data_IF_876742507852
#
_entry.id   IF_876742507852
#
_cell.length_a   1.000
_cell.length_b   1.000
_cell.length_c   1.000
_cell.angle_alpha   90.00
_cell.angle_beta   90.00
_cell.angle_gamma   90.00
#
_symmetry.space_group_name_H-M   'P 1'
#
loop_
_entity.id
_entity.type
_entity.pdbx_description
1 polymer ?
#
# COMPACT_ATOMS: atom_id res chain seq x y z
N UNK A 1 -13.21 7.68 -17.89
CA UNK A 1 -14.25 7.93 -18.86
C UNK A 1 -15.04 8.84 -18.04
N UNK A 2 -15.26 10.24 -18.86
CA UNK A 2 -16.09 11.45 -18.11
C UNK A 2 -17.69 11.29 -18.73
N UNK A 3 -18.46 10.93 -17.97
CA UNK A 3 -19.97 11.12 -18.22
C UNK A 3 -20.43 12.34 -17.65
N UNK A 4 -20.99 13.42 -18.31
CA UNK A 4 -22.52 13.79 -17.93
C UNK A 4 -23.85 13.43 -17.00
N UNK A 5 -24.31 13.66 -15.68
CA UNK A 5 -25.04 13.03 -14.81
C UNK A 5 -25.76 14.38 -14.73
N UNK A 6 -27.57 13.78 -15.48
CA UNK A 6 -28.21 15.27 -14.71
C UNK A 6 -28.76 14.69 -13.27
N UNK A 7 -29.22 16.37 -12.64
CA UNK A 7 -29.48 16.16 -11.26
C UNK A 7 -30.85 16.89 -11.18
N UNK A 8 -31.54 16.56 -10.80
CA UNK A 8 -32.85 17.40 -10.22
C UNK A 8 -33.00 18.11 -8.80
N UNK A 9 -32.49 19.45 -8.71
CA UNK A 9 -32.21 19.73 -7.39
C UNK A 9 -33.48 20.27 -6.52
N UNK A 10 -33.25 20.50 -5.62
CA UNK A 10 -34.22 20.61 -4.59
C UNK A 10 -35.53 21.59 -5.01
N UNK A 11 -35.03 22.67 -5.53
CA UNK A 11 -35.64 23.80 -6.07
C UNK A 11 -36.31 23.71 -7.72
N UNK A 12 -35.92 22.57 -8.16
CA UNK A 12 -36.77 21.86 -9.74
C UNK A 12 -35.77 22.48 -10.41
N UNK A 13 -34.59 22.91 -10.41
CA UNK A 13 -33.39 22.54 -11.11
C UNK A 13 -32.67 21.87 -11.68
N UNK A 14 -32.59 21.66 -13.11
CA UNK A 14 -31.70 20.84 -13.76
C UNK A 14 -30.22 21.42 -13.92
N UNK A 15 -29.46 20.40 -13.02
CA UNK A 15 -27.75 20.68 -12.32
C UNK A 15 -27.28 19.68 -13.12
N UNK A 16 -26.33 20.02 -14.36
CA UNK A 16 -25.13 18.84 -15.35
C UNK A 16 -24.26 18.86 -13.98
N UNK A 17 -23.73 17.59 -13.56
CA UNK A 17 -22.66 17.06 -12.61
C UNK A 17 -22.13 16.45 -13.62
N UNK A 18 -20.79 16.46 -13.96
CA UNK A 18 -19.40 15.76 -14.68
C UNK A 18 -19.11 14.55 -13.80
N UNK A 19 -19.37 13.60 -13.89
CA UNK A 19 -18.89 12.25 -13.05
C UNK A 19 -17.96 11.54 -14.00
N UNK A 20 -16.52 10.98 -12.92
CA UNK A 20 -16.20 10.11 -13.52
C UNK A 20 -16.34 8.64 -13.01
N UNK A 21 -16.58 8.11 -14.44
CA UNK A 21 -16.55 6.64 -14.29
C UNK A 21 -15.39 5.81 -14.40
N UNK A 22 -14.99 4.81 -13.58
CA UNK A 22 -13.65 3.38 -13.80
C UNK A 22 -14.25 3.32 -15.19
N UNK A 23 -12.61 2.81 -15.81
CA UNK A 23 -12.95 1.85 -17.23
C UNK A 23 -11.83 0.70 -16.92
N UNK A 24 -11.62 0.16 -18.15
CA UNK A 24 -10.66 -0.86 -18.05
C UNK A 24 -10.62 -2.00 -16.91
N UNK A 25 -11.91 -2.06 -16.69
CA UNK A 25 -12.70 -3.60 -15.67
C UNK A 25 -12.43 -2.74 -14.23
N UNK A 26 -11.71 -1.62 -13.98
CA UNK A 26 -12.13 -1.26 -12.46
C UNK A 26 -12.83 -0.66 -12.09
N UNK A 27 -13.11 -0.77 -10.86
CA UNK A 27 -14.72 -0.35 -9.99
C UNK A 27 -14.17 0.53 -9.15
N UNK A 28 -12.78 1.36 -9.06
CA UNK A 28 -12.52 2.47 -7.98
C UNK A 28 -11.91 3.22 -9.50
N UNK A 29 -12.16 4.69 -8.77
CA UNK A 29 -11.13 5.48 -10.00
C UNK A 29 -10.37 6.37 -8.24
N UNK A 30 -9.33 7.45 -8.65
CA UNK A 30 -8.80 7.97 -7.87
C UNK A 30 -9.36 9.87 -8.22
N UNK A 31 -9.98 10.11 -6.65
CA UNK A 31 -10.89 10.98 -6.35
C UNK A 31 -10.10 12.39 -5.78
N UNK A 32 -8.83 12.04 -5.09
CA UNK A 32 -7.76 13.04 -4.89
C UNK A 32 -6.68 12.62 -5.06
N UNK A 33 -5.95 13.12 -5.64
CA UNK A 33 -4.14 12.79 -5.19
C UNK A 33 -3.17 13.95 -4.62
N UNK A 34 -2.45 13.47 -3.84
CA UNK A 34 -1.55 14.71 -3.51
C UNK A 34 0.38 13.79 -3.17
N UNK A 35 0.98 14.54 -4.13
CA UNK A 35 1.91 14.09 -3.94
C UNK A 35 3.38 15.43 -3.98
N UNK A 36 4.76 14.77 -3.12
CA UNK A 36 5.99 15.44 -3.40
C UNK A 36 6.75 15.20 -4.18
N UNK A 37 7.12 15.78 -5.12
CA UNK A 37 8.71 16.04 -5.58
C UNK A 37 9.89 16.89 -5.10
N UNK A 38 11.09 16.33 -5.42
CA UNK A 38 12.58 16.97 -4.68
C UNK A 38 12.30 18.12 -5.62
N UNK A 39 13.34 19.58 -5.07
CA UNK A 39 13.44 20.52 -6.83
C UNK A 39 14.13 19.65 -7.30
N UNK A 40 15.04 19.08 -7.17
CA UNK A 40 16.24 18.38 -7.95
C UNK A 40 15.71 17.56 -9.20
N UNK A 41 14.12 17.26 -9.10
CA UNK A 41 13.31 16.79 -10.50
C UNK A 41 13.26 18.16 -11.33
N UNK A 42 13.02 19.18 -10.87
CA UNK A 42 13.25 20.41 -11.85
C UNK A 42 14.16 20.49 -12.31
N UNK A 43 15.88 20.65 -11.50
CA UNK A 43 17.13 21.12 -11.92
C UNK A 43 17.71 20.15 -12.97
N UNK A 44 16.38 18.37 -12.66
CA UNK A 44 17.27 18.03 -13.87
C UNK A 44 16.44 17.58 -15.15
N UNK A 45 14.85 17.94 -14.61
CA UNK A 45 14.37 18.05 -16.36
C UNK A 45 14.38 20.18 -17.20
N UNK A 46 14.73 20.98 -16.70
CA UNK A 46 14.84 22.25 -17.19
C UNK A 46 16.31 22.08 -18.17
N UNK A 47 16.10 22.95 -19.46
CA UNK A 47 16.91 23.12 -20.59
C UNK A 47 17.88 24.28 -19.57
N UNK A 48 17.46 24.62 -18.65
CA UNK A 48 18.60 25.95 -18.04
C UNK A 48 18.50 25.80 -16.62
N UNK A 49 19.42 26.80 -16.15
CA UNK A 49 19.91 26.63 -14.27
C UNK A 49 18.40 27.65 -13.83
N UNK A 50 17.92 26.95 -12.94
CA UNK A 50 16.97 27.74 -12.21
C UNK A 50 17.33 28.48 -11.13
N UNK A 51 16.28 29.68 -11.10
CA UNK A 51 16.78 30.90 -10.39
C UNK A 51 15.97 31.48 -9.35
N UNK A 52 15.31 30.96 -8.45
CA UNK A 52 14.21 30.92 -7.40
C UNK A 52 13.22 30.38 -7.88
N UNK A 53 12.38 30.30 -6.69
CA UNK A 53 11.09 30.03 -6.55
C UNK A 53 9.91 29.80 -8.29
N UNK A 54 10.29 31.18 -8.72
CA UNK A 54 9.21 31.43 -9.84
C UNK A 54 9.85 30.19 -10.86
N UNK A 55 10.77 29.95 -11.63
CA UNK A 55 11.53 29.09 -12.43
C UNK A 55 11.25 27.55 -11.89
N UNK A 56 11.21 27.01 -10.99
CA UNK A 56 10.79 25.72 -10.56
C UNK A 56 9.69 25.58 -11.04
N UNK A 57 8.42 27.02 -10.55
CA UNK A 57 6.90 26.53 -10.88
C UNK A 57 6.82 26.70 -11.72
N UNK A 58 7.15 27.26 -13.07
CA UNK A 58 6.87 27.08 -14.76
C UNK A 58 7.77 26.07 -15.39
N UNK A 59 8.67 25.34 -14.73
CA UNK A 59 8.93 23.75 -15.12
C UNK A 59 7.95 23.01 -14.69
N UNK A 60 7.75 22.66 -13.08
CA UNK A 60 6.89 22.27 -12.78
C UNK A 60 5.61 22.35 -13.78
N UNK A 61 4.92 23.70 -14.25
CA UNK A 61 3.78 23.73 -14.76
C UNK A 61 3.87 23.11 -16.21
N UNK A 62 4.86 23.00 -16.82
CA UNK A 62 5.13 22.58 -18.05
C UNK A 62 5.09 21.08 -17.73
N UNK A 63 5.42 20.24 -16.99
CA UNK A 63 5.66 18.93 -16.93
C UNK A 63 3.57 18.09 -16.66
N UNK A 64 3.41 19.04 -15.65
CA UNK A 64 1.73 19.05 -14.94
C UNK A 64 0.62 19.45 -16.19
N UNK A 65 1.06 20.11 -17.12
CA UNK A 65 0.09 20.35 -18.34
C UNK A 65 0.50 18.99 -19.37
N UNK A 66 1.79 18.90 -19.34
CA UNK A 66 1.84 17.18 -20.31
C UNK A 66 1.43 16.32 -19.77
N UNK A 67 1.37 16.03 -18.47
CA UNK A 67 0.28 14.94 -17.65
C UNK A 67 -0.93 14.96 -17.65
N UNK A 68 -1.35 15.92 -16.49
CA UNK A 68 -3.01 16.79 -16.92
C UNK A 68 -3.51 16.82 -18.13
N UNK A 69 -2.83 17.67 -18.86
CA UNK A 69 -3.59 18.83 -19.60
C UNK A 69 -3.63 19.95 -19.39
N UNK A 70 -3.21 20.54 -18.42
CA UNK A 70 -3.34 21.75 -17.57
C UNK A 70 -2.38 22.13 -16.66
N UNK A 71 -1.66 23.06 -16.83
CA UNK A 71 -0.79 23.70 -15.56
C UNK A 71 -1.04 24.48 -14.83
N UNK A 72 0.18 25.42 -13.82
CA UNK A 72 0.03 26.41 -13.30
C UNK A 72 -0.92 27.33 -13.48
N UNK A 73 -1.82 28.09 -13.00
CA UNK A 73 -2.50 29.29 -13.97
C UNK A 73 -2.33 30.63 -12.83
N UNK A 74 -1.87 30.58 -11.35
CA UNK A 74 -2.08 31.93 -10.83
C UNK A 74 -1.17 31.56 -9.34
N UNK A 75 -0.57 32.32 -9.19
CA UNK A 75 0.28 32.50 -8.03
C UNK A 75 -1.39 32.86 -6.52
N UNK A 76 -1.28 32.15 -5.77
CA UNK A 76 -2.22 32.27 -4.90
C UNK A 76 -1.80 33.63 -3.50
N UNK A 77 -0.79 33.71 -3.78
CA UNK A 77 0.08 34.86 -2.66
C UNK A 77 -0.06 34.83 -1.25
N UNK A 78 -0.32 33.76 -0.64
CA UNK A 78 -0.31 33.12 0.26
C UNK A 78 0.59 31.07 0.52
N UNK A 79 0.80 31.54 1.77
CA UNK A 79 1.39 30.02 2.43
C UNK A 79 0.32 29.38 2.57
N UNK A 80 0.65 27.58 2.31
CA UNK A 80 -0.47 27.08 2.13
C UNK A 80 0.34 25.17 2.18
N UNK A 81 -0.27 24.63 3.01
CA UNK A 81 0.10 23.17 3.64
C UNK A 81 1.71 23.12 4.10
N UNK A 82 1.82 24.08 4.85
CA UNK A 82 3.37 24.49 5.36
C UNK A 82 4.39 25.24 4.34
N UNK A 83 3.92 25.09 3.77
CA UNK A 83 4.82 25.80 2.49
C UNK A 83 4.79 27.62 2.14
N UNK A 84 5.74 27.91 2.05
CA UNK A 84 5.71 29.66 1.83
C UNK A 84 5.01 29.98 0.89
N UNK A 85 5.03 29.40 0.29
CA UNK A 85 4.08 30.14 -1.24
C UNK A 85 3.40 28.76 -2.12
N UNK A 86 2.18 29.08 -2.54
CA UNK A 86 1.52 28.16 -3.63
C UNK A 86 0.74 29.09 -4.65
N UNK A 87 0.37 27.66 -5.65
CA UNK A 87 -0.16 28.58 -7.12
C UNK A 87 -1.14 27.76 -7.07
N UNK A 88 -2.29 27.93 -7.80
CA UNK A 88 -3.46 27.50 -8.90
C UNK A 88 -3.17 26.78 -9.38
N UNK A 89 -3.80 25.32 -9.71
CA UNK A 89 -3.64 24.33 -10.64
C UNK A 89 -4.51 24.19 -11.67
N UNK A 90 -4.68 25.00 -12.68
CA UNK A 90 -6.20 24.99 -13.51
C UNK A 90 -6.52 25.63 -13.39
N UNK A 91 -7.87 25.08 -13.42
CA UNK A 91 -9.08 26.47 -12.62
C UNK A 91 -9.36 26.08 -11.65
N UNK A 92 -8.50 25.26 -10.56
CA UNK A 92 -8.96 25.55 -8.99
C UNK A 92 -9.28 23.98 -9.12
N UNK A 93 -8.39 23.19 -10.03
CA UNK A 93 -8.42 21.97 -10.45
C UNK A 93 -7.56 21.10 -9.34
N UNK A 94 -6.80 22.11 -8.28
CA UNK A 94 -5.74 22.17 -7.20
C UNK A 94 -4.75 23.52 -6.83
N UNK A 95 -3.65 22.85 -6.37
CA UNK A 95 -2.89 23.65 -6.13
C UNK A 95 -1.08 22.74 -6.03
N UNK A 96 -0.31 23.61 -6.23
CA UNK A 96 1.12 23.87 -6.14
C UNK A 96 1.51 24.90 -4.85
N UNK A 97 2.45 23.81 -4.23
CA UNK A 97 2.92 24.49 -3.33
C UNK A 97 4.53 24.11 -2.76
N UNK A 98 5.63 25.60 -2.87
CA UNK A 98 6.88 25.82 -2.27
C UNK A 98 7.26 26.51 -1.70
N UNK A 99 8.60 26.24 -1.49
CA UNK A 99 9.40 27.07 -0.27
C UNK A 99 9.19 26.68 1.10
N UNK A 100 9.87 27.01 2.07
CA UNK A 100 10.17 26.82 3.04
C UNK A 100 10.92 26.05 3.86
N UNK A 101 12.14 26.11 4.52
CA UNK A 101 13.05 25.45 4.76
C UNK A 101 13.06 23.99 5.46
N UNK A 102 11.82 23.97 6.61
CA UNK A 102 11.32 22.93 6.67
C UNK A 102 10.67 22.05 5.93
N UNK A 103 10.61 22.33 4.63
CA UNK A 103 10.19 21.15 3.33
C UNK A 103 10.86 20.80 3.22
N UNK A 104 12.33 21.03 3.00
CA UNK A 104 13.86 20.24 2.99
C UNK A 104 13.48 20.62 0.84
N UNK A 105 13.31 21.64 0.31
CA UNK A 105 13.27 21.47 -1.27
C UNK A 105 12.53 20.28 -1.52
N UNK A 106 11.20 20.00 -1.06
CA UNK A 106 10.13 19.73 -1.68
C UNK A 106 9.06 20.27 -2.18
N UNK A 107 8.69 20.44 -3.70
CA UNK A 107 7.36 20.96 -3.99
C UNK A 107 6.16 19.95 -4.03
N UNK A 108 5.16 20.54 -3.55
CA UNK A 108 3.85 19.57 -3.41
C UNK A 108 2.76 19.92 -4.17
N UNK A 109 2.27 18.65 -5.00
CA UNK A 109 1.16 18.93 -5.90
C UNK A 109 0.29 18.76 -5.58
N UNK A 110 -1.13 19.00 -5.51
CA UNK A 110 -2.63 18.30 -5.05
C UNK A 110 -3.57 18.94 -6.32
N UNK A 111 -3.82 17.44 -6.55
CA UNK A 111 -4.81 16.97 -7.42
C UNK A 111 -6.55 17.06 -6.68
N UNK A 112 -7.35 18.01 -6.90
CA UNK A 112 -8.28 17.54 -6.52
C UNK A 112 -9.37 16.68 -7.06
N UNK A 113 -11.19 16.28 -6.38
CA UNK A 113 -11.82 15.56 -7.39
C UNK A 113 -12.04 16.20 -8.51
N UNK A 114 -12.45 17.33 -8.76
CA UNK A 114 -12.53 17.74 -9.73
C UNK A 114 -11.55 18.05 -10.97
N UNK A 115 -10.17 17.98 -10.09
CA UNK A 115 -9.13 17.81 -10.93
C UNK A 115 -9.04 16.92 -11.47
N UNK A 116 -9.44 15.56 -10.82
CA UNK A 116 -8.98 14.48 -11.56
C UNK A 116 -10.03 14.34 -12.35
N UNK A 117 -11.28 14.95 -12.39
CA UNK A 117 -11.66 15.04 -13.62
C UNK A 117 -11.61 15.51 -14.61
N UNK A 118 -10.91 17.11 -14.41
CA UNK A 118 -10.82 17.83 -15.34
C UNK A 118 -9.62 17.20 -16.51
N UNK A 119 -8.56 16.65 -15.96
CA UNK A 119 -8.04 15.88 -16.21
C UNK A 119 -7.71 15.30 -17.39
N UNK A 120 -6.70 15.42 -18.44
CA UNK A 120 -6.87 14.61 -19.87
C UNK A 120 -6.38 13.07 -19.53
N UNK A 121 -7.63 11.95 -20.46
CA UNK A 121 -7.46 10.60 -20.25
C UNK A 121 -5.91 9.97 -20.35
N UNK A 122 -5.73 9.13 -19.05
CA UNK A 122 -4.21 8.44 -18.89
C UNK A 122 -3.31 9.23 -18.43
N UNK A 123 -3.93 10.06 -17.77
CA UNK A 123 -2.96 11.10 -16.82
C UNK A 123 -2.36 10.06 -15.68
N UNK A 124 -3.14 9.32 -15.19
CA UNK A 124 -2.40 8.59 -14.43
C UNK A 124 -1.27 7.92 -14.61
N UNK A 125 -1.35 6.81 -15.56
CA UNK A 125 0.11 6.14 -16.26
C UNK A 125 1.18 7.21 -16.69
N UNK A 126 0.73 8.64 -17.56
CA UNK A 126 1.79 9.42 -17.62
C UNK A 126 2.72 10.27 -16.19
N UNK A 127 1.17 10.22 -15.23
CA UNK A 127 1.86 10.65 -13.81
C UNK A 127 2.69 9.39 -12.97
N UNK A 128 2.38 8.06 -13.44
CA UNK A 128 3.31 6.92 -12.83
C UNK A 128 4.61 7.24 -13.15
N UNK A 129 4.73 7.37 -14.64
CA UNK A 129 6.14 6.97 -15.36
C UNK A 129 6.90 8.40 -15.20
N UNK A 130 6.03 9.74 -14.88
CA UNK A 130 6.70 11.01 -14.82
C UNK A 130 7.34 10.36 -12.85
N UNK A 131 6.65 10.13 -12.16
CA UNK A 131 7.13 9.27 -10.49
C UNK A 131 8.40 8.35 -10.95
N UNK A 132 8.00 7.67 -11.48
CA UNK A 132 9.27 6.49 -11.26
C UNK A 132 10.73 6.72 -12.14
N UNK A 133 10.11 7.70 -13.22
CA UNK A 133 11.59 7.62 -14.33
C UNK A 133 11.99 9.01 -14.56
N UNK A 134 11.36 9.85 -13.98
CA UNK A 134 11.83 11.07 -13.62
C UNK A 134 12.01 12.16 -12.52
N UNK A 135 10.82 12.11 -11.59
CA UNK A 135 10.89 12.31 -10.14
C UNK A 135 11.84 12.11 -9.99
N UNK A 136 12.85 13.05 -8.99
CA UNK A 136 13.63 12.52 -7.91
C UNK A 136 13.11 13.14 -6.36
N UNK A 137 13.40 11.99 -5.16
CA UNK A 137 12.36 11.78 -4.09
C UNK A 137 10.72 12.59 -4.62
N UNK A 138 9.87 11.49 -5.01
CA UNK A 138 8.99 11.17 -5.26
C UNK A 138 7.87 10.38 -4.25
N UNK A 139 6.74 11.29 -3.57
CA UNK A 139 6.06 10.27 -2.71
C UNK A 139 4.69 10.87 -2.99
N UNK A 140 4.01 10.00 -2.86
CA UNK A 140 2.43 10.12 -3.02
C UNK A 140 2.15 10.34 -1.00
N UNK A 141 1.55 11.82 -0.93
CA UNK A 141 1.31 11.62 0.47
C UNK A 141 -0.16 11.21 0.83
N UNK A 142 -1.24 11.61 -0.13
CA UNK A 142 -2.93 10.91 -0.33
C UNK A 142 -2.88 11.03 -1.94
N UNK A 143 -3.98 9.32 -1.13
CA UNK A 143 -5.05 9.18 -2.46
C UNK A 143 -6.03 9.12 -1.52
N UNK A 144 -7.17 9.81 -2.62
CA UNK A 144 -8.85 9.24 -2.43
C UNK A 144 -9.01 7.96 -3.81
N UNK A 145 -9.17 6.95 -3.09
CA UNK A 145 -10.11 5.91 -4.05
C UNK A 145 -11.47 6.15 -3.84
N UNK A 146 -12.40 5.65 -4.92
CA UNK A 146 -13.63 6.10 -4.42
C UNK A 146 -14.69 4.73 -5.40
N UNK A 147 -15.99 4.87 -5.06
CA UNK A 147 -16.55 3.68 -6.23
C UNK A 147 -18.31 4.56 -6.15
N UNK A 148 -18.57 4.85 -7.08
CA UNK A 148 -20.02 5.50 -7.06
C UNK A 148 -21.05 4.06 -7.29
N UNK A 149 -22.03 3.88 -6.31
CA UNK A 149 -23.07 3.47 -6.57
C UNK A 149 -24.27 3.80 -7.02
N UNK A 150 -24.72 4.29 -8.43
CA UNK A 150 -25.32 5.61 -8.97
C UNK A 150 -26.81 5.36 -9.36
N UNK A 151 -27.18 3.68 -9.01
CA UNK A 151 -28.28 2.98 -9.12
C UNK A 151 -28.73 2.42 -7.68
N UNK A 152 -28.52 3.20 -6.62
CA UNK A 152 -28.70 2.33 -5.65
C UNK A 152 -27.96 0.98 -5.13
N UNK A 153 -27.20 0.22 -5.91
CA UNK A 153 -26.66 -0.66 -5.74
C UNK A 153 -26.30 -1.40 -3.82
N UNK A 154 -25.82 -0.08 -3.58
CA UNK A 154 -26.09 0.11 -2.11
C UNK A 154 -26.38 1.11 -1.18
N UNK A 155 -26.84 1.26 -0.22
CA UNK A 155 -27.70 2.49 0.47
C UNK A 155 -26.76 2.59 1.60
N UNK A 156 -26.43 4.08 2.36
CA UNK A 156 -25.79 4.23 3.52
C UNK A 156 -26.36 3.48 4.49
N UNK A 157 -27.25 3.20 4.73
CA UNK A 157 -27.44 2.08 6.32
C UNK A 157 -27.04 0.81 6.31
N UNK A 158 -26.90 0.45 4.29
CA UNK A 158 -26.37 -1.23 4.28
C UNK A 158 -24.88 -1.04 4.75
N UNK A 159 -24.05 0.06 4.31
CA UNK A 159 -22.52 0.34 4.67
C UNK A 159 -22.76 0.83 6.04
N UNK A 160 -23.47 1.16 6.92
CA UNK A 160 -23.12 1.11 8.37
C UNK A 160 -23.64 -0.24 9.19
N UNK A 161 -24.09 -1.08 8.43
CA UNK A 161 -24.64 -2.25 8.84
C UNK A 161 -23.50 -3.58 8.52
N UNK A 162 -22.13 -2.79 7.52
CA UNK A 162 -21.44 -3.80 7.50
C UNK A 162 -20.36 -3.73 8.67
N UNK A 163 -20.71 -2.50 9.11
CA UNK A 163 -19.56 -2.15 10.42
C UNK A 163 -19.90 -2.75 11.74
N UNK A 164 -21.29 -2.87 12.00
CA UNK A 164 -21.83 -3.95 12.86
C UNK A 164 -21.16 -5.56 12.40
N UNK A 165 -21.59 -6.02 11.64
CA UNK A 165 -21.17 -7.27 10.96
C UNK A 165 -19.52 -7.33 11.19
N UNK A 166 -18.67 -6.17 11.50
CA UNK A 166 -16.95 -6.47 11.99
C UNK A 166 -16.83 -6.56 10.44
N UNK A 167 -16.98 -6.04 9.36
CA UNK A 167 -16.38 -6.28 7.75
C UNK A 167 -15.71 -5.04 7.68
N UNK A 168 -15.39 -4.18 8.39
CA UNK A 168 -14.90 -3.43 8.64
C UNK A 168 -13.23 -3.20 9.39
N UNK A 169 -13.13 -4.53 9.91
CA UNK A 169 -12.10 -4.84 11.07
C UNK A 169 -10.90 -5.41 9.99
N UNK A 170 -9.87 -4.30 9.80
CA UNK A 170 -8.65 -5.39 8.87
C UNK A 170 -7.53 -6.10 10.24
N UNK A 171 -8.33 -6.21 11.08
CA UNK A 171 -6.97 -6.32 12.76
C UNK A 171 -7.79 -7.00 13.65
N UNK A 172 -6.92 -6.66 14.89
CA UNK A 172 -7.80 -6.89 16.07
C UNK A 172 -9.02 -6.16 16.54
N UNK A 173 -8.86 -4.59 16.37
CA UNK A 173 -9.44 -4.00 16.99
C UNK A 173 -10.89 -3.18 15.54
N UNK A 174 -11.97 -2.62 15.67
CA UNK A 174 -12.70 -2.22 14.84
C UNK A 174 -12.09 -0.91 15.00
N UNK A 175 -12.37 -0.15 13.44
CA UNK A 175 -12.00 1.31 13.21
C UNK A 175 -12.90 2.28 14.10
N UNK A 176 -12.61 3.16 14.10
CA UNK A 176 -13.70 4.49 14.58
C UNK A 176 -14.64 4.38 13.91
N UNK A 177 -15.85 4.65 14.17
CA UNK A 177 -17.03 5.22 13.65
C UNK A 177 -18.07 6.45 13.95
N UNK A 178 -18.10 7.31 12.63
CA UNK A 178 -18.74 8.38 12.79
C UNK A 178 -19.80 8.96 12.27
N UNK A 179 -21.35 8.86 12.75
CA UNK A 179 -22.37 9.83 11.83
C UNK A 179 -21.94 10.89 11.97
N UNK A 180 -22.30 11.30 10.07
CA UNK A 180 -22.44 12.79 9.86
C UNK A 180 -23.80 13.33 8.92
N UNK A 181 -23.96 14.11 9.16
CA UNK A 181 -25.48 14.46 8.72
C UNK A 181 -26.51 14.17 9.57
N UNK A 182 -27.71 14.09 8.73
CA UNK A 182 -29.19 13.95 9.57
C UNK A 182 -29.86 12.93 9.48
N UNK A 183 -29.35 12.08 10.74
CA UNK A 183 -29.21 10.27 10.88
C UNK A 183 -30.78 10.11 11.76
N UNK A 184 -30.96 11.08 12.28
CA UNK A 184 -32.52 11.21 13.14
C UNK A 184 -33.67 11.27 13.09
N UNK A 185 -33.48 12.07 11.87
CA UNK A 185 -34.50 12.96 10.94
C UNK A 185 -34.40 13.39 9.73
N UNK A 186 -33.98 12.48 8.60
CA UNK A 186 -33.40 12.55 7.06
C UNK A 186 -34.56 14.33 6.85
N UNK A 187 -33.46 14.78 6.16
CA UNK A 187 -33.91 16.21 5.44
C UNK A 187 -33.88 16.20 3.97
N UNK A 188 -33.31 15.10 3.40
CA UNK A 188 -33.17 15.03 1.75
C UNK A 188 -31.56 15.75 2.10
N UNK A 189 -30.84 15.99 2.09
CA UNK A 189 -29.36 16.85 2.86
C UNK A 189 -28.17 15.81 2.30
N UNK A 190 -28.40 14.51 2.82
CA UNK A 190 -27.46 13.19 2.78
C UNK A 190 -27.00 12.89 3.70
N UNK A 191 -26.74 11.83 4.27
CA UNK A 191 -26.03 11.32 5.49
C UNK A 191 -25.15 10.89 4.53
N UNK A 192 -24.08 10.47 5.88
CA UNK A 192 -23.02 10.02 5.46
C UNK A 192 -22.35 9.01 6.79
N UNK A 193 -21.36 8.05 6.66
CA UNK A 193 -21.09 7.29 7.61
C UNK A 193 -19.51 7.14 7.91
N UNK A 194 -18.71 7.69 8.74
CA UNK A 194 -17.06 7.72 8.66
C UNK A 194 -16.52 6.20 9.45
N UNK A 195 -15.67 5.73 9.10
CA UNK A 195 -14.87 4.35 9.26
C UNK A 195 -13.79 4.63 9.43
N UNK A 196 -13.05 4.81 10.48
CA UNK A 196 -11.38 5.19 10.63
C UNK A 196 -11.38 6.19 10.68
N UNK A 197 -9.61 6.88 10.64
CA UNK A 197 -9.06 8.47 10.95
C UNK A 197 -8.16 8.68 10.23
N UNK A 198 -8.27 9.70 10.20
CA UNK A 198 -6.90 10.89 9.22
C UNK A 198 -5.83 10.57 9.77
N UNK A 199 -5.93 10.72 10.84
CA UNK A 199 -4.59 10.84 12.11
C UNK A 199 -4.07 9.60 12.11
N UNK A 200 -4.67 8.46 11.50
CA UNK A 200 -4.34 7.65 11.21
C UNK A 200 -3.94 6.49 10.16
N UNK A 201 -3.81 7.20 8.96
CA UNK A 201 -3.47 7.19 7.65
C UNK A 201 -4.79 6.34 6.56
N UNK A 202 -6.21 6.10 7.20
CA UNK A 202 -6.44 5.28 6.54
C UNK A 202 -8.06 6.03 6.80
N UNK A 203 -8.91 6.50 6.05
CA UNK A 203 -10.29 6.71 6.51
C UNK A 203 -11.69 5.98 5.41
N UNK A 204 -12.78 5.23 5.57
CA UNK A 204 -13.23 5.00 4.70
C UNK A 204 -14.85 6.46 5.02
N UNK A 205 -15.47 6.66 3.93
CA UNK A 205 -16.87 7.96 3.60
C UNK A 205 -17.53 6.95 2.60
N UNK A 206 -18.67 6.32 3.51
CA UNK A 206 -19.63 6.65 2.88
C UNK A 206 -20.68 7.24 2.77
N UNK A 207 -21.21 8.20 1.60
CA UNK A 207 -21.91 9.04 1.70
C UNK A 207 -23.46 9.51 0.52
N UNK A 208 -24.09 9.78 0.64
CA UNK A 208 -25.04 10.02 -0.29
C UNK A 208 -24.76 11.14 -1.66
N UNK A 209 -24.26 10.75 -2.07
CA UNK A 209 -23.63 11.89 -3.02
C UNK A 209 -24.35 12.59 -4.33
N UNK A 210 -25.64 12.14 -4.45
CA UNK A 210 -26.74 12.69 -5.22
C UNK A 210 -27.34 13.58 -4.74
N UNK A 211 -27.62 13.34 -3.28
CA UNK A 211 -28.18 14.20 -2.26
C UNK A 211 -27.19 15.69 -2.12
N UNK A 212 -26.07 15.57 -1.84
CA UNK A 212 -24.82 16.06 -1.58
C UNK A 212 -24.68 16.83 -3.03
N UNK A 213 -25.31 16.67 -3.99
CA UNK A 213 -25.18 17.46 -5.67
C UNK A 213 -26.54 18.34 -5.40
N UNK A 214 -27.85 18.24 -4.54
CA UNK A 214 -29.43 18.31 -4.48
C UNK A 214 -30.33 17.93 -4.53
N UNK A 215 -29.92 16.52 -4.98
CA UNK A 215 -31.07 15.96 -5.62
C UNK A 215 -31.68 15.17 -4.06
N UNK A 216 -32.58 15.47 -3.14
CA UNK A 216 -32.76 14.73 -2.06
C UNK A 216 -33.46 13.04 -2.22
N UNK A 217 -34.03 13.01 -3.68
CA UNK A 217 -34.64 11.60 -4.00
C UNK A 217 -33.35 10.49 -4.50
N UNK A 218 -32.28 11.36 -4.80
CA UNK A 218 -31.02 10.36 -5.28
C UNK A 218 -30.85 9.37 -4.60
N UNK A 219 -30.47 7.68 -5.31
CA UNK A 219 -29.86 6.88 -4.87
C UNK A 219 -28.39 6.50 -4.90
N UNK A 220 -27.87 7.99 -5.77
CA UNK A 220 -26.53 7.47 -5.86
C UNK A 220 -25.80 7.85 -4.34
N UNK A 221 -25.13 6.84 -4.00
CA UNK A 221 -24.15 6.29 -2.98
C UNK A 221 -22.89 6.57 -3.41
N UNK A 222 -21.69 7.43 -2.76
CA UNK A 222 -20.24 7.22 -3.15
C UNK A 222 -19.75 6.72 -1.73
N UNK A 223 -19.04 5.70 -2.39
CA UNK A 223 -18.21 4.88 -1.06
C UNK A 223 -16.15 5.55 -1.42
N UNK A 224 -15.81 6.11 -1.08
CA UNK A 224 -14.43 6.84 -0.54
C UNK A 224 -13.38 6.38 0.32
N UNK A 225 -12.43 5.67 0.31
CA UNK A 225 -11.46 5.48 0.72
C UNK A 225 -9.97 6.50 0.91
N UNK A 226 -9.65 7.23 1.72
CA UNK A 226 -8.37 8.16 1.89
C UNK A 226 -7.73 7.79 2.63
N UNK A 227 -6.49 7.29 2.05
CA UNK A 227 -5.20 7.06 2.47
C UNK A 227 -3.99 8.19 2.79
N UNK A 228 -3.39 8.41 3.50
CA UNK A 228 -2.56 9.05 4.01
C UNK A 228 -1.34 8.33 4.19
N UNK A 229 -0.02 8.68 4.15
CA UNK A 229 1.33 8.13 4.05
C UNK A 229 1.76 8.23 5.93
N UNK A 230 0.79 8.95 6.33
CA UNK A 230 0.91 8.80 7.91
C UNK A 230 0.72 7.14 8.23
N UNK A 231 2.22 6.87 8.75
CA UNK A 231 2.55 5.52 9.15
C UNK A 231 2.49 4.34 7.71
N UNK A 232 2.78 5.10 6.69
CA UNK A 232 2.05 4.02 5.39
C UNK A 232 3.16 4.58 4.00
N UNK A 233 3.92 4.20 3.46
CA UNK A 233 4.33 4.19 1.93
C UNK A 233 3.02 3.52 1.02
N UNK A 234 2.29 4.43 0.17
CA UNK A 234 1.74 4.62 -0.97
C UNK A 234 2.02 4.32 -1.87
N UNK A 235 2.04 3.14 -2.97
CA UNK A 235 3.00 2.46 -3.85
C UNK A 235 2.61 3.88 -5.21
N UNK A 236 3.31 3.97 -6.07
CA UNK A 236 2.79 4.59 -7.43
C UNK A 236 2.00 3.49 -8.30
N UNK A 237 2.00 2.00 -8.44
CA UNK A 237 0.75 1.36 -8.74
C UNK A 237 -0.64 1.74 -8.11
N UNK A 238 -0.81 2.50 -7.14
CA UNK A 238 -2.15 2.89 -6.77
C UNK A 238 -2.77 3.93 -8.34
N UNK A 239 -1.70 3.82 -8.83
CA UNK A 239 -2.47 4.95 -10.14
C UNK A 239 -2.62 4.10 -11.03
N UNK A 240 -1.98 3.10 -11.17
CA UNK A 240 -2.24 2.04 -12.20
C UNK A 240 -3.33 1.19 -12.39
N UNK A 241 -3.49 0.87 -10.53
CA UNK A 241 -4.55 -0.44 -10.66
C UNK A 241 -5.12 0.08 -9.07
N UNK A 242 -6.15 1.62 -9.51
CA UNK A 242 -6.59 1.92 -8.11
C UNK A 242 -7.58 0.73 -7.31
N UNK A 243 -8.56 0.11 -7.94
CA UNK A 243 -9.63 -0.94 -8.39
C UNK A 243 -9.00 -1.79 -6.75
N UNK A 244 -7.75 -2.55 -6.80
CA UNK A 244 -7.14 -3.46 -5.96
C UNK A 244 -6.62 -3.15 -4.92
N UNK A 245 -6.50 -1.68 -4.67
CA UNK A 245 -5.78 -1.26 -3.32
C UNK A 245 -6.98 -1.11 -2.73
N UNK A 246 -8.71 -0.30 -3.40
CA UNK A 246 -10.22 -0.25 -3.23
C UNK A 246 -10.21 -1.30 -2.20
N UNK A 247 -10.49 -2.59 -2.90
CA UNK A 247 -10.78 -3.85 -2.47
C UNK A 247 -10.39 -4.10 -1.29
N UNK A 248 -8.75 -4.25 -1.75
CA UNK A 248 -8.01 -4.23 -0.28
C UNK A 248 -8.04 -3.52 0.55
N UNK A 249 -8.72 -2.34 1.07
CA UNK A 249 -8.82 -1.26 2.23
C UNK A 249 -9.64 -2.01 2.99
N UNK A 250 -10.56 -2.71 2.59
CA UNK A 250 -11.69 -3.43 4.26
C UNK A 250 -12.07 -4.40 3.60
N UNK A 251 -12.26 -5.40 4.15
CA UNK A 251 -13.27 -6.65 3.73
C UNK A 251 -14.68 -6.52 2.94
N UNK A 252 -15.46 -5.35 3.24
CA UNK A 252 -16.83 -5.13 2.73
C UNK A 252 -16.23 -4.55 1.46
N UNK A 253 -15.15 -3.80 1.07
CA UNK A 253 -15.24 -3.33 -0.38
C UNK A 253 -14.74 -4.79 -1.30
N UNK A 254 -14.50 -5.82 -0.66
CA UNK A 254 -14.41 -7.33 -1.63
C UNK A 254 -15.66 -7.72 -2.30
N UNK A 255 -16.98 -7.07 -1.62
CA UNK A 255 -18.32 -7.49 -2.02
C UNK A 255 -18.46 -6.45 -3.44
N UNK A 256 -17.89 -5.47 -3.52
CA UNK A 256 -17.89 -4.78 -5.27
C UNK A 256 -17.10 -5.28 -6.14
N UNK A 257 -16.32 -6.46 -6.04
CA UNK A 257 -15.46 -7.11 -7.13
C UNK A 257 -14.92 -8.25 -6.45
N UNK A 258 -15.51 -9.19 -6.22
CA UNK A 258 -15.32 -10.34 -5.74
C UNK A 258 -13.76 -10.77 -6.39
N UNK A 259 -14.07 -10.94 -7.57
CA UNK A 259 -13.33 -12.10 -8.37
C UNK A 259 -11.85 -10.99 -8.37
N UNK A 260 -11.39 -9.30 -8.12
CA UNK A 260 -10.50 -8.77 -7.80
C UNK A 260 -9.46 -9.14 -7.18
N UNK A 261 -8.15 -9.13 -7.18
CA UNK A 261 -7.09 -9.35 -6.18
C UNK A 261 -6.90 -8.87 -5.48
N UNK A 262 -6.75 -8.47 -4.01
CA UNK A 262 -6.95 -7.16 -3.13
C UNK A 262 -5.44 -7.45 -3.40
N UNK A 263 -4.92 -5.61 -2.85
CA UNK A 263 -3.58 -5.27 -2.86
C UNK A 263 -3.85 -4.34 -1.38
N UNK A 264 -2.33 -4.59 -0.39
CA UNK A 264 -2.94 -3.72 0.69
C UNK A 264 -1.39 -2.90 0.65
N UNK A 265 -2.22 -1.44 1.11
CA UNK A 265 -0.91 -0.08 1.05
C UNK A 265 -0.05 -0.86 2.43
N UNK A 266 1.15 -0.98 2.45
CA UNK A 266 2.06 -1.23 3.64
C UNK A 266 2.54 -0.26 4.50
N UNK A 267 2.28 -0.64 5.45
CA UNK A 267 2.32 -0.12 6.99
C UNK A 267 3.85 0.60 7.68
N UNK A 268 4.11 1.56 7.37
CA UNK A 268 5.86 1.65 7.93
C UNK A 268 6.16 0.61 9.42
N UNK A 269 6.48 0.09 9.62
CA UNK A 269 7.16 -0.47 11.12
C UNK A 269 7.98 0.72 11.40
N UNK A 270 8.02 0.37 12.53
CA UNK A 270 8.61 1.69 13.39
C UNK A 270 9.71 0.81 13.83
N UNK A 271 11.04 0.67 13.14
CA UNK A 271 11.83 0.31 13.62
C UNK A 271 12.26 1.00 15.48
N UNK A 272 13.01 -0.27 16.17
CA UNK A 272 12.32 0.02 17.57
C UNK A 272 13.25 0.59 18.12
N UNK A 273 13.93 1.65 17.53
CA UNK A 273 15.33 2.41 18.14
C UNK A 273 14.62 3.42 18.78
N UNK A 274 13.75 4.28 18.30
CA UNK A 274 12.68 5.24 19.45
C UNK A 274 12.44 5.19 20.95
N UNK A 275 13.79 4.62 21.44
CA UNK A 275 12.67 3.43 22.62
C UNK A 275 13.34 4.63 23.79
N UNK A 276 15.00 4.59 24.38
CA UNK A 276 15.75 5.40 25.52
C UNK A 276 15.32 6.93 25.15
N UNK A 277 15.46 7.86 24.34
CA UNK A 277 14.77 9.06 24.43
C UNK A 277 13.40 9.16 24.65
N UNK A 278 12.71 8.43 23.86
CA UNK A 278 11.36 8.51 24.13
C UNK A 278 10.58 8.03 25.49
N UNK A 279 11.45 7.15 26.34
CA UNK A 279 10.91 7.10 27.09
C UNK A 279 11.64 7.60 28.28
N UNK A 280 12.60 8.51 28.49
CA UNK A 280 13.03 9.31 29.07
C UNK A 280 12.25 10.60 29.02
N UNK A 281 11.67 10.97 27.84
CA UNK A 281 10.49 12.12 27.77
C UNK A 281 8.85 11.73 28.43
N UNK A 282 8.71 10.57 28.23
CA UNK A 282 7.54 10.41 28.60
C UNK A 282 7.93 10.20 30.47
N UNK A 283 8.91 9.69 30.83
CA UNK A 283 9.21 9.46 32.40
C UNK A 283 9.01 10.88 32.86
N UNK A 284 9.61 12.05 32.23
CA UNK A 284 9.88 13.85 32.13
C UNK A 284 8.52 14.17 32.27
N UNK A 285 7.62 13.88 30.99
CA UNK A 285 6.30 14.05 30.84
C UNK A 285 5.61 14.02 32.22
N UNK A 286 5.24 12.94 32.23
CA UNK A 286 4.42 12.16 32.71
C UNK A 286 4.34 12.23 34.50
N UNK A 287 6.06 11.97 34.96
CA UNK A 287 6.49 11.93 36.10
C UNK A 287 7.14 13.00 36.74
N UNK A 288 7.98 13.57 36.02
CA UNK A 288 8.74 14.72 36.67
C UNK A 288 8.54 15.50 37.59
N UNK A 289 7.67 15.87 37.47
CA UNK A 289 6.98 16.89 38.69
C UNK A 289 6.84 15.84 39.88
N UNK A 290 6.14 14.52 39.99
CA UNK A 290 6.08 13.83 41.31
C UNK A 290 7.73 13.24 41.41
N UNK A 291 8.77 13.23 40.47
CA UNK A 291 10.02 12.96 40.49
C UNK A 291 10.66 13.84 41.25
N UNK A 292 10.98 15.47 40.86
CA UNK A 292 11.16 16.14 41.54
C UNK A 292 10.76 16.22 43.16
N UNK A 293 9.49 16.10 43.88
CA UNK A 293 8.86 16.27 45.13
C UNK A 293 10.14 15.19 46.16
N UNK A 294 10.06 13.92 45.11
CA UNK A 294 9.93 12.44 45.84
C UNK A 294 11.42 12.51 46.19
N UNK A 295 12.47 13.22 45.09
CA UNK A 295 13.49 13.21 44.84
C UNK A 295 14.58 14.13 46.19
N UNK A 296 13.88 15.25 47.03
CA UNK A 296 13.92 16.40 47.67
C UNK A 296 13.64 16.07 48.71
N UNK A 297 12.81 14.66 49.11
CA UNK A 297 12.01 14.28 50.44
C UNK A 297 12.86 13.06 50.86
N UNK A 298 13.29 12.13 49.91
CA UNK A 298 13.79 11.18 50.23
C UNK A 298 15.48 10.90 49.75
N UNK A 299 15.84 12.19 49.00
CA UNK A 299 16.93 11.94 48.49
C UNK A 299 17.18 10.85 47.39
N UNK A 300 18.47 10.74 46.78
CA UNK A 300 18.35 10.76 45.17
C UNK A 300 18.29 9.01 45.16
N UNK A 301 19.14 8.13 45.73
CA UNK A 301 19.28 7.10 46.03
C UNK A 301 17.98 6.19 46.34
N UNK A 302 17.31 6.64 47.78
CA UNK A 302 16.46 6.18 48.06
C UNK A 302 15.11 6.30 46.86
N UNK A 303 14.65 7.56 46.28
CA UNK A 303 14.28 7.75 45.22
C UNK A 303 14.07 7.22 44.29
N UNK A 304 15.61 6.86 43.95
CA UNK A 304 15.79 5.89 42.49
C UNK A 304 15.19 4.35 42.38
N UNK A 305 15.23 3.86 43.93
CA UNK A 305 15.33 2.50 44.73
C UNK A 305 13.86 2.29 44.79
N UNK A 306 13.12 3.34 45.08
CA UNK A 306 11.25 3.24 45.41
C UNK A 306 10.77 2.97 43.94
N UNK A 307 11.28 4.00 43.11
CA UNK A 307 10.34 3.95 42.01
C UNK A 307 11.07 2.93 40.72
N UNK A 308 11.90 2.24 40.65
CA UNK A 308 12.75 1.35 39.89
C UNK A 308 11.63 -0.03 40.26
N UNK A 309 11.51 -0.80 38.90
CA UNK A 309 10.44 -2.28 39.29
C UNK A 309 11.61 -3.28 39.91
N UNK A 310 11.67 -3.98 40.46
CA UNK A 310 12.11 -5.15 41.49
C UNK A 310 11.89 -6.26 40.23
N UNK A 311 11.58 -6.69 38.82
CA UNK A 311 11.17 -7.72 37.96
C UNK A 311 13.20 -7.77 37.57
N UNK A 312 13.62 -6.83 37.55
CA UNK A 312 15.30 -6.89 36.47
C UNK A 312 14.86 -7.09 35.34
N UNK A 313 13.57 -7.06 34.30
CA UNK A 313 13.18 -7.29 33.07
C UNK A 313 13.29 -6.00 32.73
N UNK A 314 13.80 -5.91 31.33
CA UNK A 314 13.38 -4.48 30.50
C UNK A 314 11.93 -4.42 29.97
N UNK A 315 11.93 -3.56 29.59
CA UNK A 315 10.60 -3.38 29.03
C UNK A 315 10.58 -3.94 27.59
N UNK A 316 9.43 -4.74 27.20
CA UNK A 316 9.19 -5.38 26.15
C UNK A 316 9.39 -4.74 24.83
N UNK A 317 9.05 -3.43 25.05
CA UNK A 317 9.23 -2.37 24.02
C UNK A 317 10.27 -1.52 23.74
N UNK A 318 11.87 -1.68 24.71
CA UNK A 318 12.84 -1.55 24.75
C UNK A 318 13.70 -2.27 24.51
N UNK A 319 14.03 -2.81 23.14
CA UNK A 319 15.21 -3.35 22.43
C UNK A 319 15.86 -2.44 21.89
N UNK A 320 17.16 -2.34 22.69
CA UNK A 320 18.25 -2.20 22.49
C UNK A 320 19.29 -3.25 21.61
N UNK A 321 19.35 -2.56 20.67
CA UNK A 321 20.42 -3.30 19.76
C UNK A 321 21.74 -3.60 20.94
N UNK A 322 22.04 -4.76 20.79
CA UNK A 322 23.11 -5.16 21.44
C UNK A 322 24.06 -7.01 20.90
N UNK A 323 24.68 -6.97 20.80
CA UNK A 323 25.80 -8.26 20.44
C UNK A 323 25.11 -9.57 21.36
N UNK A 324 25.02 -9.11 22.44
CA UNK A 324 24.88 -10.46 23.63
C UNK A 324 23.14 -10.61 23.62
N UNK A 325 22.18 -9.87 22.73
CA UNK A 325 20.97 -10.19 22.79
C UNK A 325 20.57 -10.28 21.17
N UNK A 326 22.01 -10.35 20.23
CA UNK A 326 21.52 -10.27 18.81
C UNK A 326 21.07 -11.95 18.81
N UNK A 327 20.18 -12.66 17.52
CA UNK A 327 19.77 -13.74 17.25
C UNK A 327 21.00 -14.47 16.71
N UNK A 328 20.80 -15.95 17.60
CA UNK A 328 22.30 -16.82 16.40
C UNK A 328 22.34 -16.43 15.11
N UNK A 329 23.26 -16.59 14.83
CA UNK A 329 23.68 -16.33 13.36
C UNK A 329 23.54 -17.44 12.45
N UNK A 330 23.41 -17.38 11.08
CA UNK A 330 22.86 -18.82 10.28
C UNK A 330 23.53 -19.36 10.62
N UNK A 331 25.29 -19.02 10.62
CA UNK A 331 26.04 -19.88 10.44
C UNK A 331 26.37 -20.94 11.63
N UNK A 332 25.69 -20.57 12.97
CA UNK A 332 25.84 -21.13 13.90
C UNK A 332 24.63 -22.19 14.46
N UNK A 333 23.58 -21.98 13.56
CA UNK A 333 22.47 -22.85 13.61
C UNK A 333 22.86 -24.27 13.46
N UNK A 334 21.88 -25.46 13.60
CA UNK A 334 22.42 -26.78 13.59
C UNK A 334 21.79 -27.21 11.93
N UNK A 335 23.08 -27.61 11.30
CA UNK A 335 22.63 -27.10 10.03
C UNK A 335 21.56 -28.82 9.83
N UNK A 336 20.36 -28.75 9.00
CA UNK A 336 19.51 -30.21 9.51
C UNK A 336 20.15 -31.00 8.14
N UNK A 337 20.25 -32.06 8.31
CA UNK A 337 21.26 -33.26 8.03
C UNK A 337 20.45 -33.35 6.46
N UNK A 338 20.77 -32.64 5.58
CA UNK A 338 20.30 -33.34 4.13
C UNK A 338 20.21 -34.73 4.09
N UNK A 339 19.36 -35.06 4.24
CA UNK A 339 18.71 -36.56 3.74
C UNK A 339 19.37 -36.44 1.94
N UNK A 340 20.75 -37.62 2.05
CA UNK A 340 21.31 -38.03 0.60
C UNK A 340 20.84 -38.90 0.50
N UNK A 341 20.08 -38.98 -0.71
CA UNK A 341 19.27 -40.36 -1.19
C UNK A 341 20.15 -41.37 -1.73
N UNK A 342 21.61 -40.90 -1.94
CA UNK A 342 22.61 -41.45 -2.47
C UNK A 342 23.64 -42.36 -1.30
N UNK A 343 23.53 -42.46 -0.29
CA UNK A 343 24.32 -42.81 0.90
C UNK A 343 23.25 -44.08 1.31
N UNK A 344 23.85 -45.26 0.61
CA UNK A 344 23.44 -46.21 1.35
C UNK A 344 23.86 -47.07 2.62
N UNK A 345 24.23 -46.37 3.68
CA UNK A 345 24.82 -46.62 5.22
C UNK A 345 23.76 -46.56 6.46
N UNK A 346 22.64 -46.13 5.92
CA UNK A 346 21.58 -45.78 6.82
C UNK A 346 20.61 -46.49 6.84
N UNK A 347 20.56 -47.55 5.59
CA UNK A 347 19.48 -48.21 5.28
C UNK A 347 18.80 -49.49 5.87
N UNK A 348 19.88 -49.65 7.15
CA UNK A 348 19.27 -50.94 8.11
C UNK A 348 19.54 -52.20 7.16
N UNK A 349 19.89 -52.43 6.33
CA UNK A 349 19.82 -54.33 5.74
C UNK A 349 21.31 -54.82 6.34
N UNK A 350 20.81 -55.58 7.37
CA UNK A 350 21.28 -56.58 8.09
C UNK A 350 22.14 -57.27 6.86
N UNK A 351 23.42 -57.83 6.64
CA UNK A 351 24.41 -58.86 5.74
C UNK A 351 24.04 -59.80 6.65
N UNK A 352 22.90 -60.50 5.92
CA UNK A 352 22.70 -62.37 6.22
C UNK A 352 23.50 -63.28 5.11
N UNK A 353 24.77 -63.54 5.50
CA UNK A 353 25.94 -64.53 5.04
C UNK A 353 25.03 -65.62 4.12
N UNK A 354 25.62 -65.90 2.73
CA UNK A 354 25.33 -67.23 2.29
C UNK A 354 27.23 -67.01 1.30
N UNK A 355 28.18 -67.59 2.47
CA UNK A 355 29.41 -68.93 2.03
C UNK A 355 28.47 -69.75 1.87
N UNK A 356 28.88 -71.09 0.67
CA UNK A 356 28.92 -72.30 1.05
C UNK A 356 29.98 -72.69 0.11
N UNK A 357 30.90 -72.93 0.23
CA UNK A 357 32.46 -73.59 -0.95
C UNK A 357 32.12 -74.81 -1.52
N UNK A 358 31.92 -74.57 -3.01
CA UNK A 358 32.11 -75.81 -3.81
C UNK A 358 33.32 -76.48 -4.04
N UNK A 359 33.60 -77.49 -3.28
CA UNK A 359 35.00 -77.99 -3.35
C UNK A 359 35.06 -79.09 -4.43
N UNK A 360 36.49 -79.47 -4.85
CA UNK A 360 36.78 -79.59 -6.16
C UNK A 360 36.85 -80.62 -6.41
N UNK A 361 35.95 -81.76 -7.51
CA UNK A 361 36.28 -82.86 -8.69
C UNK A 361 36.05 -83.13 -9.38
N UNK A 362 37.12 -83.35 -10.62
CA UNK A 362 36.90 -83.78 -12.01
C UNK A 362 37.53 -83.16 -12.66
N UNK A 363 38.29 -83.51 -13.88
CA UNK A 363 39.27 -82.85 -14.76
C UNK A 363 38.43 -83.26 -15.97
N UNK A 364 38.14 -82.27 -16.65
CA UNK A 364 38.60 -82.46 -18.36
C UNK A 364 38.32 -81.01 -18.99
N UNK A 365 39.86 -81.27 -20.03
CA UNK A 365 39.40 -80.78 -21.56
C UNK A 365 38.89 -79.33 -21.86
N UNK A 366 40.38 -78.60 -22.13
CA UNK A 366 40.09 -77.32 -23.23
C UNK A 366 39.67 -78.19 -24.32
N UNK A 367 39.51 -76.85 -24.96
CA UNK A 367 39.84 -76.43 -26.76
C UNK A 367 39.12 -75.12 -27.11
N UNK A 368 40.29 -74.22 -27.39
CA UNK A 368 40.16 -73.20 -28.28
C UNK A 368 38.87 -72.68 -29.50
N UNK A 369 38.10 -72.02 -29.65
CA UNK A 369 38.70 -70.62 -30.83
C UNK A 369 38.07 -69.97 -31.93
N UNK A 370 37.21 -69.06 -32.81
CA UNK A 370 37.93 -68.51 -32.76
C UNK A 370 36.69 -67.23 -33.51
N UNK A 371 37.06 -65.84 -34.27
CA UNK A 371 36.34 -64.36 -34.44
C UNK A 371 35.77 -64.73 -35.51
N UNK A 372 35.03 -63.18 -35.80
CA UNK A 372 34.73 -62.56 -37.06
C UNK A 372 33.61 -62.91 -37.49
N UNK A 373 32.96 -61.83 -38.02
CA UNK A 373 33.03 -60.32 -38.37
C UNK A 373 32.04 -59.29 -38.97
N UNK A 374 32.00 -58.76 -39.75
CA UNK A 374 30.64 -57.31 -40.34
C UNK A 374 29.60 -57.93 -40.70
N UNK A 375 29.10 -56.25 -40.59
CA UNK A 375 27.82 -56.20 -41.47
C UNK A 375 26.92 -54.81 -41.25
N UNK A 376 27.02 -54.51 -42.80
CA UNK A 376 26.30 -52.69 -42.66
C UNK A 376 24.63 -52.88 -43.29
N UNK A 377 24.55 -51.44 -43.15
CA UNK A 377 23.72 -50.53 -43.96
C UNK A 377 21.63 -51.28 -43.46
N UNK A 378 20.95 -50.22 -43.72
CA UNK A 378 19.80 -50.36 -44.13
C UNK A 378 18.56 -49.62 -43.18
N UNK A 379 18.40 -48.46 -44.27
CA UNK A 379 17.21 -47.50 -44.21
C UNK A 379 15.64 -48.00 -43.74
N UNK A 380 14.88 -47.13 -43.94
CA UNK A 380 13.27 -46.67 -43.96
C UNK A 380 12.16 -47.40 -43.64
N UNK A 381 11.52 -46.38 -42.76
CA UNK A 381 9.74 -46.34 -43.28
C UNK A 381 9.07 -47.37 -42.13
N UNK A 382 8.33 -46.27 -41.43
CA UNK A 382 6.92 -45.85 -42.16
C UNK A 382 5.72 -46.77 -40.47
N UNK A 383 5.12 -45.99 -40.12
CA UNK A 383 3.48 -45.76 -39.72
C UNK A 383 2.82 -47.13 -39.22
N UNK A 384 2.42 -47.20 -37.92
CA UNK A 384 1.61 -47.99 -37.59
C UNK A 384 0.67 -47.31 -36.64
N UNK A 385 -0.62 -46.89 -36.69
CA UNK A 385 -1.64 -46.05 -35.65
C UNK A 385 -2.12 -47.22 -35.12
N UNK A 386 -2.50 -46.37 -33.80
CA UNK A 386 -3.90 -47.17 -32.98
C UNK A 386 -3.66 -48.31 -31.78
N UNK A 387 -4.31 -48.53 -30.79
CA UNK A 387 -5.59 -48.00 -29.92
C UNK A 387 -5.60 -47.63 -28.86
N UNK A 388 -6.77 -46.99 -28.44
CA UNK A 388 -6.66 -46.67 -26.85
C UNK A 388 -6.98 -48.15 -26.37
N UNK A 389 -6.85 -47.73 -24.73
CA UNK A 389 -8.08 -48.37 -23.84
C UNK A 389 -7.27 -48.62 -22.50
N UNK A 390 -7.54 -47.53 -21.61
CA UNK A 390 -8.55 -47.43 -20.75
C UNK A 390 -8.15 -46.74 -19.51
#
# INVERSE_FOLDING_TARGET
MQELQMVMTDTGELKTVLVRRPVNEQVAMIDTLRFTVGEETWNRTAREQLIGDECFVLEASRYLEEIFGFGITRDLKKSRDFYTNAWELGDNYGHVAFGGARQRGTMLINLSGQGCIAAKAGWESRLHDFLVDTAVRPTITRVDLAHDCMEGEYTVDQVDGWYDDGLFTCSVNAPHHEYKGDWKKPNGKGRSVYIGLRRNGKLCRAYEKGREQGDADSEWLRIEVEFRNNKRVIPFDVLLDPSSYFVGAYPCLRLLDASRAPEKIEIKRKAAEINVDASLRNIRTSYGKYAFVLRNVLGDADFLDAITNQSGEWPERLKVPDFETCATPLHALPRAQVFNDLDPSGDGWTEETVFAPAATTGNSHAIHEQREGDGDEGEQRSNGKRDDLR
#
